data_IF_610265205640
#
_entry.id   IF_610265205640
#
_cell.length_a   1.000
_cell.length_b   1.000
_cell.length_c   1.000
_cell.angle_alpha   90.00
_cell.angle_beta   90.00
_cell.angle_gamma   90.00
#
_symmetry.space_group_name_H-M   'P 1'
#
loop_
_entity.id
_entity.type
_entity.pdbx_description
1 polymer ?
#
# COMPACT_ATOMS: atom_id res chain seq x y z
N UNK A 1 -4.74 48.00 -31.73
CA UNK A 1 -4.79 47.03 -32.26
C UNK A 1 -4.18 45.68 -32.20
N UNK A 2 -4.61 44.80 -31.27
CA UNK A 2 -3.60 43.37 -31.16
C UNK A 2 -3.65 42.49 -32.36
N UNK A 3 -2.59 42.23 -33.17
CA UNK A 3 -2.65 41.54 -34.05
C UNK A 3 -2.71 39.81 -33.04
N UNK A 4 -3.50 39.14 -33.29
CA UNK A 4 -3.84 37.64 -32.53
C UNK A 4 -2.39 37.43 -33.29
N UNK A 5 -1.29 36.77 -32.95
CA UNK A 5 -0.76 36.19 -33.04
C UNK A 5 -1.08 34.77 -33.20
N UNK A 6 -1.08 33.97 -34.56
CA UNK A 6 -1.56 32.52 -34.88
C UNK A 6 -0.39 31.63 -34.17
N UNK A 7 -1.10 30.62 -33.49
CA UNK A 7 -0.13 29.53 -32.35
C UNK A 7 0.91 28.71 -33.38
N UNK A 8 2.06 28.29 -33.04
CA UNK A 8 2.86 28.16 -33.68
C UNK A 8 2.46 26.26 -34.20
N UNK A 9 2.75 25.30 -35.12
CA UNK A 9 2.64 24.21 -34.76
C UNK A 9 2.73 23.02 -33.91
N UNK A 10 3.67 23.75 -33.22
CA UNK A 10 4.41 22.94 -32.45
C UNK A 10 3.54 23.30 -30.83
N UNK A 11 2.75 24.59 -30.69
CA UNK A 11 1.68 24.81 -29.67
C UNK A 11 0.61 23.92 -30.19
N UNK A 12 -0.09 23.83 -31.66
CA UNK A 12 -1.41 23.50 -31.24
C UNK A 12 -1.09 21.49 -31.21
N UNK A 13 0.54 20.97 -31.27
CA UNK A 13 0.71 20.23 -31.14
C UNK A 13 0.59 19.85 -29.59
N UNK A 14 1.10 20.58 -28.92
CA UNK A 14 1.14 20.62 -27.41
C UNK A 14 0.02 20.69 -26.73
N UNK A 15 -0.83 21.55 -27.25
CA UNK A 15 -2.13 21.69 -26.64
C UNK A 15 -3.64 20.35 -27.07
N UNK A 16 -3.09 19.50 -28.46
CA UNK A 16 -3.67 18.66 -28.79
C UNK A 16 -3.65 17.22 -27.38
N UNK A 17 -1.77 17.37 -27.39
CA UNK A 17 -1.71 16.39 -26.57
C UNK A 17 -2.49 16.35 -24.86
N UNK A 18 -2.28 17.71 -24.45
CA UNK A 18 -3.02 18.21 -23.36
C UNK A 18 -4.62 18.06 -23.18
N UNK A 19 -4.94 17.89 -24.98
CA UNK A 19 -6.73 17.52 -24.57
C UNK A 19 -6.79 16.54 -24.71
N UNK A 20 -5.73 15.46 -24.87
CA UNK A 20 -6.27 13.91 -25.16
C UNK A 20 -6.63 13.34 -26.82
N UNK A 21 -6.36 14.67 -27.76
CA UNK A 21 -7.01 14.48 -29.15
C UNK A 21 -6.02 13.01 -29.61
N UNK A 22 -6.79 12.27 -30.06
CA UNK A 22 -6.12 11.05 -30.65
C UNK A 22 -5.80 11.42 -32.12
N UNK A 23 -4.81 11.27 -33.21
CA UNK A 23 -4.50 10.99 -34.60
C UNK A 23 -4.54 12.70 -34.66
N UNK A 24 -3.76 13.55 -34.20
CA UNK A 24 -3.82 15.11 -34.54
C UNK A 24 -2.45 15.08 -35.34
N UNK A 25 -1.41 14.26 -35.71
CA UNK A 25 -0.06 14.73 -36.43
C UNK A 25 -0.48 14.54 -37.76
N UNK A 26 -1.39 14.20 -38.39
CA UNK A 26 -1.84 13.94 -39.49
C UNK A 26 -2.68 15.69 -40.31
N UNK A 27 -3.03 16.49 -39.06
CA UNK A 27 -4.31 17.50 -39.78
C UNK A 27 -3.11 18.47 -39.99
N UNK A 28 -3.64 19.22 -40.85
CA UNK A 28 -3.67 20.63 -41.57
C UNK A 28 -3.49 21.63 -39.90
N UNK A 29 -2.50 22.56 -39.94
CA UNK A 29 -2.63 23.83 -39.45
C UNK A 29 -4.34 24.23 -39.07
N UNK A 30 -4.72 24.63 -39.70
CA UNK A 30 -5.93 24.96 -40.08
C UNK A 30 -6.92 24.04 -39.19
N UNK A 31 -7.47 22.68 -39.87
CA UNK A 31 -8.16 21.54 -39.57
C UNK A 31 -7.37 21.89 -37.78
N UNK A 32 -6.51 21.45 -37.42
CA UNK A 32 -6.16 21.24 -36.10
C UNK A 32 -6.49 22.17 -34.99
N UNK A 33 -6.27 23.87 -35.74
CA UNK A 33 -6.91 24.66 -35.26
C UNK A 33 -8.09 25.04 -35.07
N UNK A 34 -8.95 24.11 -35.96
CA UNK A 34 -10.38 24.55 -35.77
C UNK A 34 -10.85 23.43 -34.70
N UNK A 35 -10.58 21.99 -34.91
CA UNK A 35 -10.50 20.68 -34.15
C UNK A 35 -10.40 21.51 -32.29
N UNK A 36 -9.46 22.10 -32.47
CA UNK A 36 -9.14 22.56 -30.75
C UNK A 36 -10.06 23.56 -30.12
N UNK A 37 -10.21 24.47 -31.18
CA UNK A 37 -11.36 25.35 -30.82
C UNK A 37 -12.86 24.93 -30.51
N UNK A 38 -13.24 23.72 -32.09
CA UNK A 38 -14.92 23.23 -31.56
C UNK A 38 -14.40 22.53 -29.33
N UNK A 39 -12.85 21.50 -29.62
CA UNK A 39 -13.09 20.69 -28.39
C UNK A 39 -13.40 21.68 -26.80
N UNK A 40 -12.29 22.65 -27.14
CA UNK A 40 -12.36 23.82 -25.96
C UNK A 40 -13.92 24.73 -25.83
N UNK A 41 -14.77 24.64 -26.94
CA UNK A 41 -16.12 25.52 -26.37
C UNK A 41 -16.88 24.08 -26.03
N UNK A 42 -16.52 22.95 -26.39
CA UNK A 42 -16.97 21.72 -25.60
C UNK A 42 -16.69 21.18 -24.46
N UNK A 43 -15.89 21.76 -23.98
CA UNK A 43 -15.01 21.26 -22.05
C UNK A 43 -15.60 22.73 -22.05
N UNK A 44 -15.60 23.72 -22.16
CA UNK A 44 -16.18 25.02 -21.53
C UNK A 44 -17.81 25.06 -21.30
N UNK A 45 -18.67 24.41 -22.40
CA UNK A 45 -20.14 24.00 -22.01
C UNK A 45 -20.28 22.87 -21.04
N UNK A 46 -19.50 22.25 -20.74
CA UNK A 46 -19.75 20.73 -20.28
C UNK A 46 -19.25 21.14 -18.50
N UNK A 47 -18.62 22.32 -18.45
CA UNK A 47 -18.48 22.72 -17.33
C UNK A 47 -19.06 23.78 -16.54
N UNK A 48 -19.89 24.41 -17.71
CA UNK A 48 -20.98 25.19 -17.52
C UNK A 48 -22.36 24.58 -17.28
N UNK A 49 -22.21 23.42 -17.82
CA UNK A 49 -23.37 22.56 -17.29
C UNK A 49 -23.14 21.80 -16.42
N UNK A 50 -21.61 21.91 -15.71
CA UNK A 50 -21.77 20.90 -14.18
C UNK A 50 -21.49 21.93 -13.48
N UNK A 51 -21.66 23.36 -13.46
CA UNK A 51 -22.17 24.74 -12.45
C UNK A 51 -23.47 25.00 -12.33
N UNK A 52 -24.29 24.74 -13.46
CA UNK A 52 -25.53 24.81 -13.26
C UNK A 52 -25.80 23.62 -12.57
N UNK A 53 -25.75 22.36 -12.63
CA UNK A 53 -26.16 20.67 -11.56
C UNK A 53 -25.61 21.09 -10.23
N UNK A 54 -24.47 21.72 -9.90
CA UNK A 54 -24.69 22.33 -8.80
C UNK A 54 -25.46 23.05 -7.72
N UNK A 55 -25.82 24.09 -8.23
CA UNK A 55 -27.22 24.80 -7.83
C UNK A 55 -28.02 24.13 -7.67
N UNK A 56 -28.75 23.49 -8.39
CA UNK A 56 -30.32 23.17 -7.96
C UNK A 56 -30.38 21.39 -7.26
N UNK A 57 -28.97 21.32 -6.77
CA UNK A 57 -28.91 19.60 -5.92
C UNK A 57 -29.28 19.87 -4.31
N UNK A 58 -29.44 20.80 -4.12
CA UNK A 58 -29.46 21.36 -2.48
C UNK A 58 -31.00 21.13 -1.66
N UNK A 59 -32.08 20.64 -2.54
CA UNK A 59 -32.72 20.48 -1.50
C UNK A 59 -33.76 18.64 -2.31
N UNK A 60 -33.33 17.93 -1.94
CA UNK A 60 -33.89 16.24 -2.29
C UNK A 60 -32.80 15.64 -1.33
N UNK A 61 -33.50 14.96 -0.06
CA UNK A 61 -32.74 14.10 0.66
C UNK A 61 -32.07 13.22 0.46
N UNK A 62 -30.95 13.27 1.51
CA UNK A 62 -30.14 12.21 1.64
C UNK A 62 -30.55 11.05 1.80
N UNK A 63 -31.02 10.15 0.86
CA UNK A 63 -32.00 9.04 0.85
C UNK A 63 -31.26 7.84 0.66
N UNK A 64 -30.47 7.95 1.90
CA UNK A 64 -29.19 6.38 2.10
C UNK A 64 -29.72 5.30 1.16
N UNK A 65 -28.95 4.97 0.31
CA UNK A 65 -29.27 4.05 -0.74
C UNK A 65 -29.12 2.25 0.38
N UNK A 66 -28.80 2.28 0.88
CA UNK A 66 -28.43 1.34 2.24
C UNK A 66 -30.16 1.15 2.19
N UNK A 67 -31.21 1.88 2.43
CA UNK A 67 -32.56 2.09 3.39
C UNK A 67 -33.65 2.03 2.84
N UNK A 68 -33.51 1.07 1.76
CA UNK A 68 -34.43 0.38 0.51
C UNK A 68 -33.89 -1.41 1.41
N UNK A 69 -34.65 -2.05 2.11
CA UNK A 69 -35.21 -3.33 2.07
C UNK A 69 -36.34 -3.34 1.75
N UNK A 70 -36.80 -3.12 0.60
CA UNK A 70 -37.94 -4.12 0.35
C UNK A 70 -37.81 -5.32 -0.28
N UNK A 71 -38.05 -6.39 0.36
CA UNK A 71 -37.69 -8.11 -0.17
C UNK A 71 -38.02 -7.85 -1.72
N UNK A 72 -36.80 -8.15 -1.97
CA UNK A 72 -36.42 -8.74 -3.22
C UNK A 72 -35.66 -9.72 -3.50
N UNK A 73 -35.99 -11.25 -3.15
CA UNK A 73 -35.49 -12.48 -3.39
C UNK A 73 -34.92 -12.28 -5.12
N UNK A 74 -34.09 -11.24 -4.81
CA UNK A 74 -33.05 -11.71 -6.58
C UNK A 74 -32.01 -12.79 -5.83
N UNK A 75 -31.75 -14.08 -6.05
CA UNK A 75 -30.70 -14.91 -6.36
C UNK A 75 -29.58 -14.40 -5.50
N UNK A 76 -29.08 -14.80 -4.17
CA UNK A 76 -27.97 -14.94 -4.12
C UNK A 76 -26.70 -15.06 -4.67
N UNK A 77 -26.26 -13.85 -5.47
CA UNK A 77 -25.32 -14.43 -6.17
C UNK A 77 -24.09 -14.57 -5.01
N UNK A 78 -23.36 -15.90 -5.05
CA UNK A 78 -22.84 -16.55 -4.20
C UNK A 78 -22.03 -16.00 -3.09
N UNK A 79 -22.61 -15.78 -2.11
CA UNK A 79 -21.44 -14.99 -1.08
C UNK A 79 -20.43 -16.47 -0.52
N UNK A 80 -19.49 -15.34 -0.84
CA UNK A 80 -18.14 -16.11 0.04
C UNK A 80 -18.35 -17.32 1.06
N UNK A 81 -17.74 -18.59 1.11
CA UNK A 81 -17.45 -19.32 1.86
C UNK A 81 -16.29 -19.22 2.79
N UNK A 82 -15.38 -18.38 2.49
CA UNK A 82 -13.66 -18.23 3.16
C UNK A 82 -14.13 -16.53 3.13
N UNK A 83 -13.12 -16.09 4.53
CA UNK A 83 -13.00 -14.60 5.21
C UNK A 83 -12.08 -14.06 4.20
N UNK A 84 -12.21 -13.38 3.07
CA UNK A 84 -10.71 -12.51 2.27
C UNK A 84 -9.61 -12.29 2.90
N UNK A 85 -10.28 -11.99 4.13
CA UNK A 85 -8.51 -11.51 4.74
C UNK A 85 -7.63 -12.12 5.19
N UNK A 86 -7.92 -13.38 5.97
CA UNK A 86 -7.67 -14.26 6.41
C UNK A 86 -7.71 -15.92 5.61
N UNK A 87 -8.10 -15.51 5.03
CA UNK A 87 -8.70 -16.74 3.93
C UNK A 87 -8.71 -17.87 4.38
N UNK A 88 -9.52 -17.47 5.84
CA UNK A 88 -10.37 -18.86 6.63
C UNK A 88 -11.76 -19.15 6.67
N UNK A 89 -12.01 -20.46 6.94
CA UNK A 89 -13.86 -20.25 6.57
C UNK A 89 -14.52 -18.93 7.80
N UNK A 90 -15.75 -18.87 7.14
CA UNK A 90 -16.22 -18.17 7.95
C UNK A 90 -16.79 -18.45 9.09
N UNK A 91 -16.90 -17.81 10.05
CA UNK A 91 -17.33 -18.23 11.55
C UNK A 91 -18.38 -18.05 11.70
N UNK A 92 -18.94 -17.85 12.94
CA UNK A 92 -20.39 -18.05 13.66
C UNK A 92 -20.39 -16.05 13.60
N UNK A 93 -19.71 -15.32 13.92
CA UNK A 93 -20.05 -13.80 14.02
C UNK A 93 -18.84 -13.10 12.33
N UNK A 94 -19.88 -13.04 11.33
CA UNK A 94 -19.74 -12.22 10.23
C UNK A 94 -20.41 -11.38 9.74
N UNK A 95 -19.57 -10.47 9.37
CA UNK A 95 -20.08 -8.82 8.86
C UNK A 95 -20.31 -8.95 7.46
N UNK A 96 -21.42 -8.19 6.93
CA UNK A 96 -21.90 -8.17 5.19
C UNK A 96 -21.59 -6.67 4.56
N UNK A 97 -20.66 -6.63 3.97
CA UNK A 97 -20.45 -5.72 3.26
C UNK A 97 -21.14 -5.41 1.89
N UNK A 98 -21.87 -4.69 1.42
CA UNK A 98 -22.47 -4.14 -0.04
C UNK A 98 -22.12 -3.74 -0.81
N UNK A 99 -21.71 -4.09 -1.82
CA UNK A 99 -20.78 -2.98 -2.88
C UNK A 99 -21.56 -2.29 -3.84
N UNK A 100 -21.51 -0.94 -4.63
CA UNK A 100 -21.98 -0.21 -5.51
C UNK A 100 -22.69 -0.98 -6.45
N UNK A 101 -21.62 -1.92 -6.95
CA UNK A 101 -22.46 -2.73 -7.84
C UNK A 101 -23.14 -4.25 -7.69
N UNK A 102 -23.49 -3.63 -6.74
CA UNK A 102 -24.71 -4.69 -5.58
C UNK A 102 -23.96 -6.33 -5.45
N UNK A 103 -22.91 -6.38 -5.34
CA UNK A 103 -22.26 -7.67 -4.88
C UNK A 103 -22.23 -7.59 -3.41
N UNK A 104 -22.31 -8.27 -2.63
CA UNK A 104 -22.15 -8.45 -1.00
C UNK A 104 -20.76 -9.32 -0.63
N UNK A 105 -20.37 -9.47 0.48
CA UNK A 105 -18.78 -9.49 0.08
C UNK A 105 -19.11 -9.80 1.97
N UNK A 106 -18.89 -11.38 2.66
CA UNK A 106 -18.54 -11.21 3.83
C UNK A 106 -17.74 -12.02 4.60
N UNK A 107 -17.27 -10.56 5.76
CA UNK A 107 -16.37 -11.08 6.63
C UNK A 107 -16.40 -11.45 7.65
N UNK A 108 -15.13 -12.11 8.23
CA UNK A 108 -14.95 -12.50 9.93
C UNK A 108 -15.26 -11.13 10.50
N UNK A 109 -15.70 -11.10 11.67
CA UNK A 109 -15.83 -9.48 12.09
C UNK A 109 -14.53 -9.49 12.85
N UNK A 110 -13.73 -10.28 13.71
CA UNK A 110 -12.77 -10.01 14.28
C UNK A 110 -11.25 -10.16 13.15
N UNK A 111 -11.47 -10.79 12.37
CA UNK A 111 -10.69 -10.52 11.15
C UNK A 111 -10.54 -8.65 10.68
N UNK A 112 -12.01 -8.37 10.07
CA UNK A 112 -12.30 -6.85 9.49
C UNK A 112 -11.71 -6.25 10.60
N UNK A 113 -11.79 -5.73 11.88
CA UNK A 113 -11.15 -5.31 12.85
C UNK A 113 -10.18 -4.99 13.33
N UNK A 114 -9.31 -6.31 13.46
CA UNK A 114 -7.99 -6.24 13.14
C UNK A 114 -7.29 -6.31 12.35
N UNK A 115 -7.68 -5.96 11.12
CA UNK A 115 -6.79 -5.33 9.93
C UNK A 115 -7.17 -3.93 9.96
N UNK A 116 -8.14 -3.50 10.23
CA UNK A 116 -8.36 -2.01 10.37
C UNK A 116 -7.92 -1.03 11.54
N UNK A 117 -8.10 -1.97 12.39
CA UNK A 117 -6.70 -1.32 13.58
C UNK A 117 -5.53 -1.53 13.23
N UNK A 118 -4.94 -2.67 12.82
CA UNK A 118 -3.89 -2.59 11.98
C UNK A 118 -3.14 -2.13 10.97
N UNK A 119 -3.91 -1.72 9.83
CA UNK A 119 -3.87 -0.98 9.13
C UNK A 119 -4.15 0.69 9.30
N UNK A 120 -4.87 1.16 10.29
CA UNK A 120 -4.86 2.42 9.98
C UNK A 120 -6.54 2.27 8.59
N UNK A 121 -6.29 1.49 7.85
CA UNK A 121 -7.18 1.89 6.92
C UNK A 121 -8.79 0.96 7.01
N UNK A 122 -9.84 2.71 7.36
CA UNK A 122 -10.97 2.50 7.32
C UNK A 122 -12.16 1.93 6.08
N UNK A 123 -11.02 1.74 4.93
CA UNK A 123 -12.07 1.09 3.85
C UNK A 123 -11.98 -0.54 3.55
N UNK A 124 -12.78 -0.82 3.07
CA UNK A 124 -13.08 -2.24 2.60
C UNK A 124 -11.88 -2.75 1.73
N UNK A 125 -10.88 -3.56 2.46
CA UNK A 125 -9.97 -4.28 1.89
C UNK A 125 -9.89 -4.52 0.41
N UNK A 126 -10.58 -5.46 -0.12
CA UNK A 126 -10.90 -5.27 -1.52
C UNK A 126 -11.18 -4.44 -2.58
N UNK A 127 -11.71 -3.85 -2.39
CA UNK A 127 -12.59 -2.52 -3.47
C UNK A 127 -11.92 -1.12 -2.95
N UNK A 128 -11.14 -1.09 -1.92
CA UNK A 128 -11.14 -0.15 -0.98
C UNK A 128 -11.87 0.78 -1.17
N UNK A 129 -13.42 0.70 -0.96
CA UNK A 129 -14.43 1.54 -0.87
C UNK A 129 -14.67 2.29 0.90
N UNK A 130 -14.49 3.03 0.77
CA UNK A 130 -14.80 3.79 2.33
C UNK A 130 -15.67 2.97 3.21
N UNK A 131 -15.39 2.74 4.65
CA UNK A 131 -16.38 2.53 5.26
C UNK A 131 -17.62 3.90 5.84
N UNK A 132 -18.57 4.42 5.50
CA UNK A 132 -19.26 5.31 6.16
C UNK A 132 -19.48 5.07 7.76
N UNK A 133 -19.41 6.24 8.46
CA UNK A 133 -19.55 6.03 9.78
C UNK A 133 -20.49 5.42 10.44
N UNK A 134 -21.43 5.36 9.67
CA UNK A 134 -22.83 4.38 10.56
C UNK A 134 -22.22 2.87 10.93
N UNK A 135 -21.48 2.81 9.99
CA UNK A 135 -21.13 1.35 9.57
C UNK A 135 -19.95 0.90 10.57
N UNK A 136 -18.76 1.64 10.84
CA UNK A 136 -17.55 1.87 11.68
C UNK A 136 -18.46 1.36 13.31
N UNK A 137 -19.58 2.27 13.32
CA UNK A 137 -20.50 2.36 14.28
C UNK A 137 -21.17 1.11 14.99
N UNK A 138 -21.38 0.61 13.72
CA UNK A 138 -22.16 -0.79 13.47
C UNK A 138 -21.08 -2.14 13.91
N UNK A 139 -19.83 -1.76 13.24
CA UNK A 139 -18.79 -3.03 13.78
C UNK A 139 -18.73 -2.94 15.30
N UNK A 140 -18.23 -2.22 15.81
CA UNK A 140 -18.24 -1.56 17.29
C UNK A 140 -19.20 -2.06 17.81
N UNK A 141 -20.80 -2.02 17.37
CA UNK A 141 -21.98 -2.19 18.19
C UNK A 141 -22.11 -3.74 18.24
N UNK A 142 -21.77 -4.19 17.05
CA UNK A 142 -21.86 -5.57 16.66
C UNK A 142 -20.98 -6.80 17.41
N UNK A 143 -19.63 -6.16 17.14
CA UNK A 143 -18.66 -6.35 18.77
C UNK A 143 -19.29 -6.24 20.45
N UNK A 144 -20.27 -5.50 20.47
CA UNK A 144 -20.59 -4.98 21.75
C UNK A 144 -21.61 -5.17 21.74
N UNK A 145 -22.64 -6.17 21.83
CA UNK A 145 -24.49 -6.15 21.86
C UNK A 145 -24.57 -7.66 23.18
N UNK A 146 -23.97 -8.22 23.69
CA UNK A 146 -24.35 -8.88 24.44
C UNK A 146 -23.99 -8.86 26.26
N UNK A 147 -24.92 -7.57 26.62
CA UNK A 147 -24.84 -7.88 28.09
C UNK A 147 -24.95 -9.01 28.65
N UNK A 148 -23.68 -9.57 29.70
CA UNK A 148 -24.47 -10.80 30.38
C UNK A 148 -23.16 -11.90 30.85
N UNK A 149 -22.27 -11.35 30.26
CA UNK A 149 -20.82 -12.17 30.59
C UNK A 149 -19.62 -11.31 29.78
N UNK A 150 -18.93 -10.55 31.25
CA UNK A 150 -17.67 -9.88 31.40
C UNK A 150 -16.61 -10.71 30.20
N UNK A 151 -16.90 -10.58 28.68
CA UNK A 151 -15.96 -11.55 27.95
C UNK A 151 -15.75 -10.85 26.72
N UNK A 152 -15.66 -9.51 26.69
CA UNK A 152 -14.76 -9.29 25.71
C UNK A 152 -13.90 -7.96 25.40
N UNK A 153 -14.11 -7.24 26.48
CA UNK A 153 -12.92 -6.71 26.94
C UNK A 153 -12.02 -8.00 27.50
N UNK A 154 -12.48 -8.91 27.37
CA UNK A 154 -11.63 -9.75 28.33
C UNK A 154 -11.19 -11.66 27.37
N UNK A 155 -11.50 -11.47 26.20
CA UNK A 155 -11.24 -12.12 25.06
C UNK A 155 -10.08 -11.73 24.44
N UNK A 156 -9.85 -10.35 23.89
CA UNK A 156 -9.20 -9.66 23.78
C UNK A 156 -7.77 -10.15 24.48
N UNK A 157 -7.89 -10.30 26.07
CA UNK A 157 -6.56 -10.48 26.64
C UNK A 157 -6.35 -11.97 26.75
N UNK A 158 -7.09 -12.86 26.20
CA UNK A 158 -6.71 -14.18 26.06
C UNK A 158 -5.84 -14.29 24.63
N UNK A 159 -5.91 -13.45 24.07
CA UNK A 159 -4.82 -13.25 22.77
C UNK A 159 -4.03 -12.61 22.83
N UNK A 160 -4.02 -11.60 24.06
CA UNK A 160 -2.84 -10.59 23.72
C UNK A 160 -2.95 -9.49 22.86
N UNK A 161 -4.35 -8.97 22.96
CA UNK A 161 -4.71 -7.86 21.38
C UNK A 161 -6.03 -7.20 22.48
N UNK A 162 -5.87 -6.11 22.84
CA UNK A 162 -6.53 -4.89 22.76
C UNK A 162 -6.94 -4.11 21.61
N UNK A 163 -8.38 -5.04 21.77
CA UNK A 163 -8.70 -3.93 19.89
C UNK A 163 -9.46 -2.99 20.42
N UNK A 164 -9.32 -2.21 20.14
CA UNK A 164 -9.57 -0.40 20.55
C UNK A 164 -10.91 -0.13 19.56
N UNK A 165 -11.91 0.90 20.48
CA UNK A 165 -12.90 0.92 18.94
C UNK A 165 -12.78 1.23 17.66
N UNK A 166 -13.15 1.12 16.68
CA UNK A 166 -12.89 1.40 15.16
C UNK A 166 -12.85 2.45 15.27
N UNK A 167 -14.19 3.09 15.68
CA UNK A 167 -14.56 4.70 15.36
C UNK A 167 -13.78 5.96 15.89
N UNK A 168 -12.94 5.39 17.58
CA UNK A 168 -11.91 5.97 17.71
C UNK A 168 -11.20 6.07 17.63
N UNK A 169 -10.18 5.05 16.70
CA UNK A 169 -9.30 5.03 15.99
C UNK A 169 -9.43 5.69 14.33
N UNK A 170 -10.39 5.94 13.96
CA UNK A 170 -10.98 6.74 12.78
C UNK A 170 -10.38 8.26 13.03
N UNK A 171 -10.93 8.66 14.45
CA UNK A 171 -10.88 10.27 14.76
C UNK A 171 -8.99 10.37 15.13
N UNK A 172 -8.62 9.08 14.80
CA UNK A 172 -6.86 9.14 15.62
C UNK A 172 -6.04 8.94 14.46
N UNK A 173 -6.81 8.85 13.03
CA UNK A 173 -6.04 8.57 11.66
C UNK A 173 -4.76 9.40 11.61
N UNK A 174 -4.38 10.33 12.20
CA UNK A 174 -3.08 11.22 11.67
C UNK A 174 -2.27 10.27 12.34
N UNK A 175 -1.74 9.44 13.76
CA UNK A 175 -1.31 8.71 14.05
C UNK A 175 -1.22 7.77 13.07
N UNK A 176 -1.97 6.87 12.86
CA UNK A 176 -1.97 5.74 11.79
C UNK A 176 -1.12 6.11 10.31
N UNK A 177 -1.66 6.81 10.19
CA UNK A 177 -0.91 7.69 8.81
C UNK A 177 0.72 8.10 9.42
N UNK A 178 0.93 8.19 9.65
CA UNK A 178 2.26 8.46 10.88
C UNK A 178 3.28 7.01 10.62
N UNK A 179 2.44 5.92 11.99
CA UNK A 179 2.80 4.49 11.52
C UNK A 179 2.92 3.74 9.97
N UNK A 180 2.10 4.40 9.13
CA UNK A 180 2.32 3.55 7.56
C UNK A 180 3.66 4.60 7.58
N UNK A 181 3.50 5.40 7.56
CA UNK A 181 4.87 6.11 6.95
C UNK A 181 6.45 5.42 7.46
N UNK A 182 6.16 4.99 8.66
CA UNK A 182 7.12 4.27 9.20
C UNK A 182 7.41 3.02 8.68
N UNK A 183 6.07 1.94 8.33
CA UNK A 183 6.05 0.86 7.81
C UNK A 183 6.61 0.77 6.67
N UNK A 184 6.18 1.49 5.74
CA UNK A 184 6.47 1.31 4.16
C UNK A 184 7.38 2.34 4.16
N UNK A 185 8.42 3.17 5.16
CA UNK A 185 9.98 3.19 5.01
C UNK A 185 10.85 2.32 5.48
N UNK A 186 10.33 1.26 6.69
CA UNK A 186 10.82 -0.05 6.97
C UNK A 186 11.34 -0.95 5.94
N UNK A 187 9.50 -1.31 5.37
CA UNK A 187 9.21 -1.98 4.01
C UNK A 187 10.23 -1.60 2.79
N UNK A 188 10.90 -0.36 2.86
CA UNK A 188 11.46 0.43 1.64
C UNK A 188 12.90 -0.65 1.85
N UNK A 189 13.42 0.31 3.35
CA UNK A 189 15.04 -0.50 3.35
C UNK A 189 15.25 -2.03 3.39
N UNK A 190 14.20 -2.95 3.79
CA UNK A 190 14.26 -4.11 3.51
C UNK A 190 14.33 -4.62 2.21
N UNK A 191 13.59 -4.38 1.51
CA UNK A 191 13.69 -4.50 0.11
C UNK A 191 15.43 -3.79 -0.68
N UNK A 192 15.51 -2.41 -0.48
CA UNK A 192 17.15 -2.35 -0.82
C UNK A 192 17.99 -3.55 -0.24
N UNK A 193 17.92 -3.66 1.05
CA UNK A 193 18.94 -4.63 1.59
C UNK A 193 18.86 -6.25 0.58
N UNK A 194 17.72 -6.24 0.66
CA UNK A 194 17.25 -7.43 -0.37
C UNK A 194 18.17 -7.34 -1.92
N UNK A 195 17.76 -6.63 -2.17
CA UNK A 195 18.68 -6.04 -3.70
C UNK A 195 20.44 -6.24 -3.21
N UNK A 196 20.83 -5.34 -2.48
CA UNK A 196 22.34 -6.23 -2.05
C UNK A 196 22.80 -7.51 -1.76
N UNK A 197 21.38 -8.13 -1.23
CA UNK A 197 21.81 -9.28 -0.88
C UNK A 197 21.63 -9.88 -2.43
N UNK A 198 20.91 -9.74 -3.21
CA UNK A 198 21.01 -10.16 -4.96
C UNK A 198 22.46 -10.65 -5.34
N UNK A 199 22.92 -9.01 -5.16
CA UNK A 199 23.95 -9.10 -5.54
C UNK A 199 25.32 -9.86 -4.97
N UNK A 200 25.08 -9.82 -3.53
CA UNK A 200 25.83 -11.09 -2.73
C UNK A 200 25.54 -12.23 -3.62
N UNK A 201 24.28 -12.94 -3.68
CA UNK A 201 24.65 -14.04 -4.59
C UNK A 201 24.90 -14.25 -5.97
N UNK A 202 24.67 -12.87 -7.03
CA UNK A 202 25.61 -12.78 -8.30
C UNK A 202 26.70 -12.89 -8.33
N UNK A 203 27.94 -12.60 -7.08
CA UNK A 203 29.11 -12.37 -6.85
C UNK A 203 29.65 -13.88 -6.62
N UNK A 204 28.45 -14.66 -5.79
CA UNK A 204 28.98 -16.39 -5.40
C UNK A 204 28.48 -17.13 -6.88
N UNK A 205 27.72 -16.88 -7.21
CA UNK A 205 27.29 -17.46 -8.55
C UNK A 205 28.81 -17.23 -10.17
N UNK A 206 28.99 -16.14 -9.85
CA UNK A 206 30.16 -16.31 -11.19
C UNK A 206 31.50 -16.38 -10.88
N UNK A 207 32.87 -16.45 -12.10
CA UNK A 207 33.32 -17.93 -11.73
C UNK A 207 34.35 -16.90 -11.33
N UNK A 208 35.10 -15.51 -11.40
CA UNK A 208 35.54 -14.46 -10.93
C UNK A 208 35.39 -14.00 -9.89
N UNK A 209 36.41 -14.81 -9.02
CA UNK A 209 36.66 -14.82 -8.14
C UNK A 209 37.81 -13.46 -7.09
N UNK A 210 38.39 -12.89 -8.09
CA UNK A 210 39.11 -11.67 -7.51
C UNK A 210 38.48 -10.63 -7.86
N UNK A 211 37.61 -10.24 -8.76
CA UNK A 211 36.40 -8.99 -8.62
C UNK A 211 35.80 -9.13 -8.45
N UNK A 212 35.35 -10.44 -7.60
CA UNK A 212 34.01 -10.96 -6.60
C UNK A 212 34.68 -10.51 -5.02
N UNK A 213 35.44 -10.33 -4.85
CA UNK A 213 36.16 -10.22 -3.57
C UNK A 213 36.59 -8.64 -3.05
N UNK A 214 37.18 -7.46 -4.39
CA UNK A 214 36.99 -6.48 -4.74
C UNK A 214 35.56 -6.11 -4.39
N UNK A 215 34.70 -6.02 -5.59
CA UNK A 215 33.44 -5.87 -4.93
C UNK A 215 32.70 -5.97 -3.86
N UNK A 216 32.92 -7.10 -3.63
CA UNK A 216 32.10 -7.56 -1.92
C UNK A 216 32.71 -6.47 -1.08
N UNK A 217 33.98 -6.59 -1.11
CA UNK A 217 34.62 -5.24 0.02
C UNK A 217 34.13 -4.10 -0.03
N UNK A 218 34.16 -3.83 -1.48
CA UNK A 218 34.18 -2.20 -1.58
C UNK A 218 32.93 -1.65 -1.67
N UNK A 219 31.76 -2.50 -2.05
CA UNK A 219 30.60 -1.72 -2.29
C UNK A 219 29.36 -2.59 -1.70
N UNK A 220 29.40 -3.77 -1.62
CA UNK A 220 28.88 -4.52 -1.08
C UNK A 220 28.37 -4.82 0.35
N UNK A 221 29.22 -4.93 1.12
CA UNK A 221 29.45 -5.40 2.14
C UNK A 221 29.11 -3.96 2.82
N UNK A 222 29.96 -3.02 2.71
CA UNK A 222 29.76 -1.84 3.54
C UNK A 222 27.79 -1.11 3.27
N UNK A 223 27.44 -1.02 2.06
CA UNK A 223 25.84 -1.18 1.56
C UNK A 223 25.18 -1.68 2.52
N UNK A 224 25.19 -2.99 2.87
CA UNK A 224 24.66 -4.07 3.03
C UNK A 224 24.29 -3.70 4.74
N UNK A 225 25.75 -3.36 5.37
CA UNK A 225 25.72 -3.61 6.85
C UNK A 225 25.05 -2.26 6.93
N UNK A 226 25.48 -1.00 6.45
CA UNK A 226 24.57 0.24 6.68
C UNK A 226 23.13 0.34 6.61
N UNK A 227 22.60 -0.46 5.44
CA UNK A 227 20.92 -0.70 5.27
C UNK A 227 20.79 -1.29 6.60
N UNK A 228 21.13 -2.75 6.62
CA UNK A 228 20.71 -3.84 7.73
C UNK A 228 20.73 -3.47 9.08
N UNK A 229 22.02 -2.38 8.96
CA UNK A 229 21.94 -1.56 10.51
C UNK A 229 20.92 -0.86 10.90
N UNK A 230 20.47 0.02 9.78
CA UNK A 230 19.10 1.50 9.52
C UNK A 230 17.67 0.45 10.23
N UNK A 231 18.18 -1.20 9.86
CA UNK A 231 16.63 -1.68 9.69
C UNK A 231 16.68 -2.21 11.10
N UNK A 232 17.74 -2.60 11.84
CA UNK A 232 17.66 -3.34 12.77
C UNK A 232 17.40 -2.17 14.33
N UNK A 233 17.93 -0.68 14.11
CA UNK A 233 18.12 0.05 14.71
C UNK A 233 16.44 0.60 14.85
N UNK A 234 15.73 0.41 13.91
CA UNK A 234 14.12 1.10 13.90
C UNK A 234 13.54 -0.07 14.49
N UNK A 235 13.31 -1.42 13.86
CA UNK A 235 12.62 -3.00 14.49
C UNK A 235 13.44 -3.72 14.22
N UNK A 236 14.39 -4.25 15.28
CA UNK A 236 15.18 -5.31 15.35
C UNK A 236 14.55 -6.98 15.27
N UNK A 237 13.55 -6.94 16.09
CA UNK A 237 12.68 -8.53 15.70
C UNK A 237 12.64 -7.72 14.57
N UNK A 238 12.11 -7.16 13.55
CA UNK A 238 11.59 -7.43 12.18
C UNK A 238 12.77 -7.71 11.26
N UNK A 239 14.10 -6.98 11.47
CA UNK A 239 15.50 -7.08 11.12
C UNK A 239 15.97 -8.24 11.27
N UNK A 240 15.77 -9.60 12.15
CA UNK A 240 16.14 -10.94 12.41
C UNK A 240 15.68 -11.65 11.73
N UNK A 241 14.19 -11.13 11.44
CA UNK A 241 13.15 -12.39 10.99
C UNK A 241 13.76 -12.15 8.95
N UNK A 242 13.60 -10.73 8.68
CA UNK A 242 14.50 -10.31 7.40
C UNK A 242 15.74 -11.08 7.40
N UNK A 243 16.80 -11.00 7.49
CA UNK A 243 18.35 -11.70 7.90
C UNK A 243 17.84 -13.10 7.72
N UNK A 244 16.74 -13.73 8.63
CA UNK A 244 17.00 -15.41 8.46
C UNK A 244 16.23 -15.66 6.92
N UNK A 245 15.72 -14.66 6.38
CA UNK A 245 15.47 -14.89 4.83
C UNK A 245 16.00 -14.40 4.36
N UNK A 246 16.83 -13.63 3.89
CA UNK A 246 18.71 -13.81 3.38
C UNK A 246 19.31 -14.70 3.77
N UNK A 247 19.22 -14.90 4.31
CA UNK A 247 20.38 -16.62 5.01
C UNK A 247 20.01 -17.43 3.63
N UNK A 248 18.18 -17.91 4.23
CA UNK A 248 18.30 -18.80 3.14
C UNK A 248 17.55 -18.62 2.02
N UNK A 249 17.78 -17.36 1.53
CA UNK A 249 17.67 -17.38 -0.08
C UNK A 249 19.18 -17.45 -0.49
N UNK A 250 20.21 -17.14 0.14
CA UNK A 250 21.38 -17.23 -0.10
C UNK A 250 22.36 -18.60 0.14
N UNK A 251 21.62 -19.58 0.46
CA UNK A 251 21.52 -21.17 0.78
C UNK A 251 20.62 -21.99 -0.51
N UNK A 252 19.39 -21.37 -1.25
CA UNK A 252 18.98 -21.78 -1.92
C UNK A 252 17.62 -22.74 -1.88
N UNK A 253 17.02 -23.43 -2.07
CA UNK A 253 16.04 -24.80 -1.74
C UNK A 253 17.00 -25.66 -1.71
N UNK A 254 16.73 -26.91 -0.80
CA UNK A 254 17.13 -27.91 -0.27
C UNK A 254 17.46 -28.99 -2.07
N UNK A 255 16.72 -28.79 -2.90
CA UNK A 255 16.74 -29.29 -3.98
C UNK A 255 17.48 -29.00 -5.14
N UNK A 256 17.71 -27.66 -5.22
CA UNK A 256 18.47 -26.80 -5.70
C UNK A 256 19.52 -25.36 -4.86
N UNK A 257 20.37 -26.31 -4.49
CA UNK A 257 21.35 -25.17 -3.54
C UNK A 257 21.56 -24.42 -4.40
N UNK A 258 22.47 -23.27 -3.99
CA UNK A 258 23.21 -21.89 -4.44
C UNK A 258 24.13 -22.65 -4.86
N UNK A 259 24.91 -22.64 -6.18
CA UNK A 259 26.87 -23.08 -6.96
C UNK A 259 27.55 -22.15 -6.23
N UNK A 260 28.51 -22.37 -5.83
CA UNK A 260 30.24 -21.41 -4.99
C UNK A 260 30.77 -21.46 -6.45
N UNK A 261 30.06 -20.72 -7.72
CA UNK A 261 31.88 -21.12 -8.46
C UNK A 261 32.42 -20.06 -8.19
N UNK A 262 32.74 -18.95 -6.98
CA UNK A 262 33.88 -18.08 -7.09
C UNK A 262 34.37 -18.34 -5.60
N UNK A 263 33.56 -19.32 -5.04
CA UNK A 263 34.35 -19.82 -3.47
C UNK A 263 34.31 -18.53 -2.27
N UNK A 264 33.43 -17.99 -2.92
CA UNK A 264 32.92 -16.51 -1.69
C UNK A 264 31.98 -16.77 -0.64
N UNK A 265 31.14 -17.86 -1.05
CA UNK A 265 29.74 -18.14 -0.13
C UNK A 265 29.97 -17.69 1.34
N UNK A 266 31.00 -18.45 1.75
CA UNK A 266 31.33 -18.82 3.42
C UNK A 266 31.80 -17.49 3.62
N UNK A 267 32.49 -16.90 3.09
CA UNK A 267 32.84 -15.29 3.21
C UNK A 267 31.98 -14.64 3.27
N UNK A 268 30.74 -14.18 2.38
CA UNK A 268 29.62 -13.62 2.54
C UNK A 268 28.86 -14.55 3.88
N UNK A 269 28.50 -15.50 4.08
CA UNK A 269 27.71 -16.57 5.16
C UNK A 269 28.09 -15.58 6.55
N UNK A 270 29.58 -15.74 6.37
CA UNK A 270 30.11 -15.01 8.01
C UNK A 270 29.92 -13.73 7.93
N UNK A 271 29.70 -13.01 7.22
CA UNK A 271 30.00 -11.56 7.36
C UNK A 271 28.45 -11.28 7.05
N UNK A 272 27.51 -11.68 6.44
CA UNK A 272 25.95 -11.76 6.95
C UNK A 272 25.89 -11.50 8.72
N UNK A 273 26.11 -13.15 9.52
CA UNK A 273 26.21 -13.52 10.64
C UNK A 273 26.99 -12.13 11.38
N UNK A 274 27.73 -11.86 11.42
CA UNK A 274 28.67 -11.07 12.32
C UNK A 274 27.84 -9.91 11.99
N UNK A 275 27.22 -9.99 10.31
CA UNK A 275 26.63 -8.10 10.57
C UNK A 275 25.30 -8.34 11.66
N UNK A 276 24.37 -9.49 11.60
CA UNK A 276 23.82 -9.42 12.73
C UNK A 276 24.13 -9.36 14.31
N UNK A 277 24.76 -9.90 14.53
CA UNK A 277 25.15 -10.32 15.93
C UNK A 277 26.28 -8.78 16.33
N UNK A 278 26.73 -7.74 15.48
CA UNK A 278 27.34 -6.66 15.55
C UNK A 278 26.01 -5.94 16.31
N UNK A 279 26.25 -5.22 17.75
CA UNK A 279 25.49 -3.95 17.92
C UNK A 279 25.37 -2.85 17.17
N UNK A 280 23.92 -2.24 16.61
CA UNK A 280 23.44 -1.03 16.00
C UNK A 280 24.68 0.31 16.17
N UNK A 281 25.66 0.39 15.17
CA UNK A 281 26.45 1.67 15.45
C UNK A 281 25.60 2.65 15.26
N UNK A 282 25.46 3.35 16.64
CA UNK A 282 25.12 5.19 16.05
C UNK A 282 26.30 5.82 15.39
N UNK A 283 26.47 6.30 13.96
CA UNK A 283 26.56 6.54 13.75
C UNK A 283 25.89 8.50 14.01
N UNK A 284 26.17 8.75 15.39
CA UNK A 284 25.82 10.42 15.35
C UNK A 284 26.96 11.16 14.42
N UNK A 285 26.29 11.61 13.42
CA UNK A 285 26.56 13.10 12.64
C UNK A 285 26.24 13.78 13.72
N UNK A 286 27.37 14.40 14.38
CA UNK A 286 27.39 15.19 15.49
C UNK A 286 27.33 16.90 14.69
N UNK A 287 26.35 17.38 14.56
CA UNK A 287 26.27 18.73 14.31
C UNK A 287 27.05 19.20 15.60
N UNK A 288 28.16 19.77 14.90
CA UNK A 288 29.45 20.63 15.56
C UNK A 288 28.27 21.99 15.94
N UNK A 289 28.05 22.01 17.26
CA UNK A 289 27.33 23.45 18.07
C UNK A 289 28.85 24.43 17.59
N UNK A 290 28.95 24.75 16.61
CA UNK A 290 29.37 26.32 16.62
C UNK A 290 29.11 26.82 17.84
N UNK A 291 30.15 26.75 19.29
CA UNK A 291 29.90 28.13 19.99
C UNK A 291 29.97 29.47 19.38
#
# INVERSE_FOLDING_TARGET
>A
METRSCPSMDELHGLARVMGMKYFRHLSKLELHQALQRQMHHAKKAQEASRKKKGKKKRKAKKYWWRKTKKNTKRDQGLNTVDPIMLTELGPHTFRFVRPNGTVVVYNLDSLIAYILATGDFSEPETRIPFPDDMLRQLDTEVCPRRGTLSVILRAKAAGLELQSVVTAKANKAQFEQQKIKRDGLLGLERCAGEVVTEMLQVIEDEDSEEGEMRLVMEIFPNFADLYSQLKMNDPEYAAQCHKHYLEYLQGPPNRPTVDESGLYQVVVEFMKQTAERPSHHRFYGHSRVQ
#
